data_IF_396981462086
#
_entry.id   IF_396981462086
#
_cell.length_a   1.000
_cell.length_b   1.000
_cell.length_c   1.000
_cell.angle_alpha   90.00
_cell.angle_beta   90.00
_cell.angle_gamma   90.00
#
_symmetry.space_group_name_H-M   'P 1'
#
loop_
_entity.id
_entity.type
_entity.pdbx_description
1 polymer ?
#
# COMPACT_ATOMS: atom_id res chain seq x y z
N UNK A 1 17.85 11.19 -22.18
CA UNK A 1 17.57 10.09 -21.35
C UNK A 1 16.20 9.44 -21.77
N UNK A 2 16.61 8.60 -22.45
CA UNK A 2 14.98 7.49 -23.10
C UNK A 2 13.91 7.82 -21.71
N UNK A 3 12.77 8.42 -22.51
CA UNK A 3 11.66 8.50 -21.66
C UNK A 3 11.21 6.87 -20.81
N UNK A 4 11.66 6.66 -19.69
CA UNK A 4 11.04 5.15 -19.49
C UNK A 4 9.16 5.70 -19.06
N UNK A 5 8.63 5.39 -20.02
CA UNK A 5 7.26 5.83 -19.11
C UNK A 5 6.63 4.30 -18.59
N UNK A 6 7.38 3.34 -18.33
CA UNK A 6 7.12 2.37 -17.52
C UNK A 6 7.93 2.23 -16.34
N UNK A 7 8.96 2.73 -15.63
CA UNK A 7 9.46 2.69 -14.83
C UNK A 7 9.05 2.99 -13.58
N UNK A 8 9.81 2.85 -11.93
CA UNK A 8 8.84 2.86 -10.46
C UNK A 8 8.70 4.31 -10.54
N UNK A 9 9.20 5.00 -11.07
CA UNK A 9 8.59 6.70 -10.47
C UNK A 9 7.94 7.14 -11.91
N UNK A 10 7.30 6.25 -12.77
CA UNK A 10 6.64 6.86 -14.07
C UNK A 10 5.03 6.74 -12.98
N UNK A 11 4.41 7.67 -13.49
CA UNK A 11 2.95 7.91 -13.26
C UNK A 11 1.89 7.02 -13.68
N UNK A 12 0.82 6.45 -13.22
CA UNK A 12 -0.25 5.86 -12.95
C UNK A 12 -1.46 6.70 -12.62
N UNK A 13 -2.56 6.38 -13.54
CA UNK A 13 -3.93 7.03 -12.99
C UNK A 13 -4.64 5.95 -12.25
N UNK A 14 -5.13 6.72 -11.27
CA UNK A 14 -6.25 6.01 -10.13
C UNK A 14 -7.09 6.71 -9.73
N UNK A 15 -8.39 6.63 -10.79
CA UNK A 15 -9.41 7.79 -10.92
C UNK A 15 -9.12 9.39 -11.55
N UNK A 16 -8.80 9.99 -10.74
CA UNK A 16 -8.88 11.35 -10.51
C UNK A 16 -7.59 11.81 -10.51
N UNK A 17 -6.59 11.04 -9.71
CA UNK A 17 -5.34 10.79 -9.27
C UNK A 17 -3.63 10.33 -10.17
N UNK A 18 -2.93 11.20 -10.30
CA UNK A 18 -1.78 10.24 -10.50
C UNK A 18 -1.08 9.74 -9.24
N UNK A 19 -0.21 8.73 -9.32
CA UNK A 19 0.76 8.29 -8.31
C UNK A 19 1.61 7.47 -9.09
N UNK A 20 2.83 7.45 -8.84
CA UNK A 20 3.90 6.80 -9.16
C UNK A 20 3.61 4.71 -8.97
N UNK A 21 4.38 4.60 -9.42
CA UNK A 21 4.15 2.62 -9.63
C UNK A 21 4.89 2.18 -8.20
N UNK A 22 5.84 3.02 -7.99
CA UNK A 22 6.17 2.58 -6.60
C UNK A 22 5.69 3.96 -5.56
N UNK A 23 5.37 3.52 -4.49
CA UNK A 23 4.49 3.83 -3.37
C UNK A 23 5.14 3.76 -1.79
N UNK A 24 5.42 4.85 -1.38
CA UNK A 24 6.28 4.47 -0.09
C UNK A 24 5.07 4.29 1.11
N UNK A 25 4.99 2.77 1.60
CA UNK A 25 3.95 2.32 2.60
C UNK A 25 4.18 2.91 4.08
N UNK A 26 3.14 2.86 4.97
CA UNK A 26 3.10 3.62 6.28
C UNK A 26 3.24 2.69 7.08
N UNK A 27 3.41 1.28 7.27
CA UNK A 27 3.83 0.33 8.19
C UNK A 27 4.72 0.32 9.19
N UNK A 28 5.64 0.59 8.26
CA UNK A 28 7.19 1.23 9.33
C UNK A 28 6.99 2.25 10.14
N UNK A 29 6.60 3.54 9.31
CA UNK A 29 6.30 4.51 10.56
C UNK A 29 5.61 4.41 11.56
N UNK A 30 4.26 3.69 11.16
CA UNK A 30 3.33 3.11 12.31
C UNK A 30 4.08 2.52 13.63
N UNK A 31 5.34 1.67 13.63
CA UNK A 31 5.62 0.67 14.19
C UNK A 31 5.17 -0.83 14.17
N UNK A 32 4.83 -1.09 12.90
CA UNK A 32 4.02 -2.23 12.78
C UNK A 32 4.69 -2.82 11.93
N UNK A 33 5.58 -4.26 12.13
CA UNK A 33 6.52 -4.66 11.37
C UNK A 33 5.60 -6.14 10.64
N UNK A 34 4.57 -6.37 11.79
CA UNK A 34 4.33 -7.99 10.97
C UNK A 34 5.34 -9.15 11.37
N UNK A 35 6.39 -9.12 12.55
CA UNK A 35 7.45 -10.02 12.66
C UNK A 35 7.27 -10.02 14.15
N UNK A 36 8.10 -9.19 14.65
CA UNK A 36 7.90 -9.56 15.95
C UNK A 36 7.82 -8.13 16.99
N UNK A 37 7.73 -7.44 18.56
CA UNK A 37 7.31 -7.08 18.97
C UNK A 37 8.91 -6.13 19.14
N UNK A 38 10.20 -6.48 19.13
CA UNK A 38 11.06 -6.12 19.17
C UNK A 38 11.16 -5.11 17.78
N UNK A 39 11.33 -5.76 16.93
CA UNK A 39 10.81 -5.01 15.37
C UNK A 39 10.15 -3.58 15.71
N UNK A 40 8.76 -3.97 16.58
CA UNK A 40 7.80 -2.48 16.29
C UNK A 40 7.99 -1.72 17.00
N UNK A 41 9.28 -2.08 18.42
CA UNK A 41 9.65 -1.27 18.94
C UNK A 41 11.33 -0.35 18.56
N UNK A 42 11.98 -0.97 17.85
CA UNK A 42 13.02 -0.40 17.39
C UNK A 42 12.11 0.39 15.81
N UNK A 43 11.15 -0.25 15.03
CA UNK A 43 10.65 0.83 14.14
C UNK A 43 10.34 2.42 15.04
N UNK A 44 9.70 1.70 16.17
CA UNK A 44 8.82 2.79 16.47
C UNK A 44 10.11 4.10 17.38
N UNK A 45 11.35 3.65 17.57
CA UNK A 45 12.03 3.93 18.37
C UNK A 45 12.80 4.85 17.21
N UNK A 46 12.91 4.29 16.39
CA UNK A 46 13.61 5.10 14.84
C UNK A 46 12.77 5.85 14.08
N UNK A 47 11.43 6.08 14.18
CA UNK A 47 10.53 6.84 13.31
C UNK A 47 9.80 7.94 14.34
N UNK A 48 11.30 9.00 14.34
CA UNK A 48 11.16 10.28 14.90
C UNK A 48 10.21 11.27 14.20
N UNK A 49 9.76 11.97 14.29
CA UNK A 49 9.06 13.51 13.03
C UNK A 49 9.80 13.41 12.22
N UNK A 50 11.27 14.05 12.41
CA UNK A 50 12.46 14.55 11.63
C UNK A 50 12.60 12.93 10.96
N UNK A 51 12.96 11.74 11.64
CA UNK A 51 13.40 10.57 10.59
C UNK A 51 12.45 10.64 9.26
N UNK A 52 10.72 10.57 9.80
CA UNK A 52 9.78 10.52 8.46
C UNK A 52 9.54 11.23 7.80
N UNK A 53 10.26 12.96 8.11
CA UNK A 53 10.39 13.56 7.21
C UNK A 53 11.46 13.68 5.68
N UNK A 54 12.52 12.98 6.89
CA UNK A 54 13.61 12.81 6.27
C UNK A 54 13.52 11.15 5.03
N UNK A 55 12.52 10.21 5.31
CA UNK A 55 12.29 9.30 4.76
C UNK A 55 10.83 10.12 3.25
N UNK A 56 10.20 10.89 3.51
CA UNK A 56 9.74 11.47 2.37
C UNK A 56 10.30 12.04 1.53
N UNK A 57 11.03 13.30 2.38
CA UNK A 57 11.91 14.24 1.48
C UNK A 57 13.14 13.45 0.34
N UNK A 58 13.59 12.04 1.06
CA UNK A 58 14.46 11.25 0.00
C UNK A 58 13.90 10.28 -1.09
N UNK A 59 12.74 9.87 -0.56
CA UNK A 59 11.78 9.61 -1.82
C UNK A 59 11.48 10.64 -3.20
N UNK A 60 11.34 11.60 -2.21
CA UNK A 60 10.50 12.69 -3.51
C UNK A 60 12.29 12.97 -4.12
N UNK A 61 13.20 13.02 -3.52
CA UNK A 61 14.46 13.24 -4.14
C UNK A 61 14.89 12.33 -5.36
N UNK A 62 14.14 11.48 -5.06
CA UNK A 62 14.42 10.33 -5.71
C UNK A 62 13.44 9.57 -7.30
N UNK A 63 12.51 10.80 -6.87
CA UNK A 63 11.76 10.95 -8.19
C UNK A 63 10.37 9.88 -8.12
N UNK A 64 10.32 9.64 -6.60
CA UNK A 64 8.98 8.77 -5.64
C UNK A 64 8.00 10.34 -6.38
N UNK A 65 7.32 10.06 -6.85
CA UNK A 65 5.64 10.73 -6.33
C UNK A 65 4.90 10.54 -5.52
N UNK A 66 4.51 9.66 -4.58
CA UNK A 66 3.51 9.08 -3.68
C UNK A 66 3.87 8.56 -2.27
N UNK A 67 3.40 8.87 -1.49
CA UNK A 67 3.31 7.72 -0.07
C UNK A 67 1.96 7.68 0.22
N UNK A 68 1.98 6.71 1.04
CA UNK A 68 1.02 6.23 1.55
C UNK A 68 1.06 6.84 3.28
N UNK A 69 -0.23 7.06 3.55
CA UNK A 69 -0.29 7.45 5.38
C UNK A 69 -2.02 6.24 6.00
N UNK A 70 -1.70 6.24 6.76
CA UNK A 70 -3.08 5.78 8.22
C UNK A 70 -3.51 7.43 8.05
N UNK A 71 -4.53 6.92 8.54
CA UNK A 71 -5.80 7.95 8.60
C UNK A 71 -5.75 8.12 10.25
N UNK A 72 -5.14 8.13 11.13
CA UNK A 72 -4.76 9.15 12.52
C UNK A 72 -3.92 10.16 12.72
N UNK A 73 -4.14 10.65 13.40
CA UNK A 73 -3.64 12.08 13.95
C UNK A 73 -2.38 12.26 13.84
N UNK A 74 -1.26 11.08 14.19
CA UNK A 74 0.00 11.37 13.94
C UNK A 74 0.59 11.13 13.01
N UNK A 75 -0.20 10.27 12.07
CA UNK A 75 0.19 10.86 10.32
C UNK A 75 -0.60 11.37 9.77
N UNK A 76 -1.17 12.35 9.85
CA UNK A 76 -2.08 13.89 9.62
C UNK A 76 -0.80 14.49 10.07
N UNK A 77 -0.15 14.59 11.29
CA UNK A 77 0.64 15.71 11.99
C UNK A 77 1.87 15.85 10.79
N UNK A 78 2.44 14.41 10.80
CA UNK A 78 3.54 14.10 9.60
C UNK A 78 3.59 14.78 8.11
N UNK A 79 2.09 14.49 7.95
CA UNK A 79 1.48 14.78 6.48
C UNK A 79 1.76 16.72 6.19
N UNK A 80 1.31 17.47 7.67
CA UNK A 80 1.24 18.74 7.31
C UNK A 80 2.34 19.12 7.48
N UNK A 81 3.27 18.41 8.19
CA UNK A 81 5.01 19.22 8.86
C UNK A 81 5.09 18.69 6.99
N UNK A 82 5.69 17.85 6.62
CA UNK A 82 6.17 16.82 4.92
C UNK A 82 5.53 18.98 4.34
N UNK A 83 4.21 18.79 4.16
CA UNK A 83 3.72 19.84 3.17
C UNK A 83 4.68 21.56 3.82
N UNK A 84 4.55 22.08 4.93
CA UNK A 84 5.00 22.97 5.79
C UNK A 84 6.83 23.09 4.88
N UNK A 85 7.35 21.94 5.18
CA UNK A 85 8.51 22.43 4.45
C UNK A 85 9.03 22.06 2.48
N UNK A 86 7.94 21.83 2.17
CA UNK A 86 7.93 22.03 0.73
C UNK A 86 7.25 21.05 0.11
N UNK A 87 7.33 19.99 1.27
CA UNK A 87 7.48 18.45 0.86
C UNK A 87 5.93 18.15 -0.99
N UNK A 88 5.57 17.48 -2.12
CA UNK A 88 4.89 17.23 -2.82
C UNK A 88 4.26 16.44 -3.63
N UNK A 89 4.21 14.93 -2.88
CA UNK A 89 4.33 13.69 -3.33
C UNK A 89 2.97 13.92 -2.94
N UNK A 90 1.83 13.14 -4.13
CA UNK A 90 0.78 12.65 -3.60
C UNK A 90 0.78 12.00 -2.49
N UNK A 91 -0.66 11.78 -1.54
CA UNK A 91 -0.88 11.21 -0.86
C UNK A 91 -2.09 10.32 -1.08
N UNK A 92 -1.73 8.65 -0.50
CA UNK A 92 -2.96 7.77 -0.54
C UNK A 92 -2.84 7.28 0.77
N UNK A 93 -4.42 7.59 1.34
CA UNK A 93 -4.70 7.07 2.46
C UNK A 93 -5.92 6.13 2.93
N UNK A 94 -5.42 5.41 4.44
CA UNK A 94 -6.10 4.61 4.60
C UNK A 94 -7.13 4.78 5.66
N UNK A 95 -8.12 4.62 5.16
CA UNK A 95 -9.06 4.70 6.78
C UNK A 95 -8.96 3.93 7.89
N UNK A 96 -9.03 4.65 9.24
CA UNK A 96 -8.41 4.30 10.09
C UNK A 96 -9.73 3.60 10.59
N UNK A 97 -9.93 2.28 11.34
CA UNK A 97 -11.18 1.55 12.08
C UNK A 97 -11.78 2.11 13.23
N UNK A 98 -10.28 2.28 13.93
CA UNK A 98 -10.32 2.53 15.49
C UNK A 98 -11.22 4.42 15.63
N UNK A 99 -11.49 4.66 14.49
CA UNK A 99 -11.95 5.96 14.29
C UNK A 99 -13.53 5.78 15.04
N UNK A 100 -14.06 6.41 15.98
CA UNK A 100 -15.85 6.44 16.36
C UNK A 100 -16.09 6.69 14.87
N UNK A 101 -15.91 7.39 14.05
CA UNK A 101 -16.72 7.45 13.05
C UNK A 101 -16.53 7.38 11.81
N UNK A 102 -15.81 6.27 10.99
CA UNK A 102 -15.11 6.56 9.22
C UNK A 102 -15.75 7.19 8.50
N UNK A 103 -17.00 7.65 8.71
CA UNK A 103 -16.87 8.88 7.53
C UNK A 103 -16.53 9.95 8.23
N UNK A 104 -15.98 10.55 9.27
CA UNK A 104 -15.42 11.89 9.71
C UNK A 104 -14.36 11.37 9.14
N UNK A 105 -13.73 10.27 9.63
CA UNK A 105 -12.33 9.77 9.03
C UNK A 105 -11.81 10.34 7.71
N UNK A 106 -12.88 9.71 6.53
CA UNK A 106 -12.83 10.14 5.34
C UNK A 106 -12.78 11.82 5.08
N UNK A 107 -13.72 12.27 5.80
CA UNK A 107 -13.80 13.56 5.31
C UNK A 107 -12.64 14.73 5.55
N UNK A 108 -12.09 14.17 7.00
CA UNK A 108 -10.90 14.54 7.38
C UNK A 108 -9.60 14.83 6.24
N UNK A 109 -9.34 13.34 6.11
CA UNK A 109 -8.42 12.76 4.87
C UNK A 109 -8.59 13.25 3.48
N UNK A 110 -9.67 14.01 2.96
CA UNK A 110 -9.73 14.64 2.16
C UNK A 110 -9.99 15.83 2.24
N UNK A 111 -9.96 16.21 3.52
CA UNK A 111 -9.76 17.86 3.99
C UNK A 111 -8.65 18.14 3.83
N UNK A 112 -7.55 17.17 4.88
CA UNK A 112 -6.13 17.43 4.31
C UNK A 112 -5.47 17.13 3.01
N UNK A 113 -6.01 17.17 1.86
CA UNK A 113 -5.26 17.12 0.78
C UNK A 113 -5.39 15.25 0.41
N UNK A 114 -5.69 14.63 1.13
CA UNK A 114 -4.98 13.49 0.53
C UNK A 114 -5.82 13.02 -1.01
N UNK A 115 -4.92 12.51 -1.74
CA UNK A 115 -5.43 12.57 -3.29
C UNK A 115 -6.46 11.45 -3.38
N UNK A 116 -6.37 10.37 -2.81
CA UNK A 116 -6.68 9.13 -2.48
C UNK A 116 -7.32 8.64 -1.15
N UNK A 117 -8.39 8.26 -0.91
CA UNK A 117 -8.83 7.37 0.21
C UNK A 117 -9.17 6.43 -0.19
N UNK A 118 -8.53 4.86 0.74
CA UNK A 118 -9.19 3.52 0.50
C UNK A 118 -10.04 3.25 1.96
N UNK A 119 -10.62 2.13 1.73
CA UNK A 119 -11.37 1.29 2.53
C UNK A 119 -10.37 0.30 3.13
N UNK A 120 -10.01 -0.12 4.94
CA UNK A 120 -9.05 -0.32 4.75
C UNK A 120 -8.77 -2.37 4.97
N UNK A 121 -7.89 -2.77 4.01
CA UNK A 121 -8.34 -4.15 3.68
C UNK A 121 -8.57 -5.24 4.79
N UNK A 122 -7.99 -4.96 6.23
CA UNK A 122 -9.01 -6.03 7.22
C UNK A 122 -10.31 -5.89 7.33
N UNK A 123 -10.90 -4.53 7.27
CA UNK A 123 -12.23 -4.01 7.63
C UNK A 123 -12.89 -5.14 6.59
N UNK A 124 -12.13 -4.77 5.64
CA UNK A 124 -12.67 -5.25 4.06
C UNK A 124 -13.25 -6.78 4.46
N UNK A 125 -12.15 -7.57 4.18
CA UNK A 125 -11.91 -8.92 4.98
C UNK A 125 -12.71 -9.50 5.97
N UNK A 126 -13.10 -8.52 6.99
CA UNK A 126 -14.54 -8.92 7.83
C UNK A 126 -15.33 -8.55 7.59
N UNK A 127 -15.79 -8.31 6.94
CA UNK A 127 -16.82 -8.09 6.07
C UNK A 127 -17.50 -9.15 5.35
N UNK A 128 -16.33 -9.63 4.04
CA UNK A 128 -16.53 -10.69 3.55
C UNK A 128 -16.37 -11.69 4.17
N UNK A 129 -16.15 -11.77 5.73
CA UNK A 129 -16.11 -13.15 6.14
C UNK A 129 -17.27 -13.67 6.52
N UNK A 130 -17.88 -11.86 7.36
CA UNK A 130 -19.15 -12.49 7.65
C UNK A 130 -20.57 -12.44 7.01
N UNK A 131 -19.99 -12.47 5.25
CA UNK A 131 -20.90 -12.20 4.70
C UNK A 131 -21.79 -11.34 4.30
N UNK A 132 -20.96 -10.14 4.65
CA UNK A 132 -21.78 -8.51 4.30
C UNK A 132 -20.79 -7.60 4.00
N UNK A 133 -20.44 -7.80 2.85
CA UNK A 133 -18.99 -7.19 1.95
C UNK A 133 -20.01 -6.09 1.47
N UNK A 134 -21.20 -6.08 1.43
CA UNK A 134 -21.61 -4.78 0.99
C UNK A 134 -21.80 -3.42 1.95
N UNK A 135 -21.22 -3.90 3.00
CA UNK A 135 -21.15 -2.89 4.00
C UNK A 135 -19.99 -1.74 4.58
N UNK A 136 -19.49 -2.69 3.14
CA UNK A 136 -18.02 -1.13 2.56
C UNK A 136 -18.66 -0.25 1.58
N UNK A 137 -20.27 -0.58 1.11
CA UNK A 137 -20.73 0.76 -0.19
C UNK A 137 -20.63 1.98 0.12
N UNK A 138 -21.39 2.27 1.39
CA UNK A 138 -21.37 3.40 2.15
C UNK A 138 -20.00 4.52 2.26
N UNK A 139 -19.24 3.66 2.92
CA UNK A 139 -17.73 4.36 2.85
C UNK A 139 -17.25 4.35 1.24
N UNK A 140 -17.19 3.60 0.50
CA UNK A 140 -16.90 4.37 -0.86
C UNK A 140 -17.38 5.00 -1.44
N UNK A 141 -18.79 5.28 -1.12
CA UNK A 141 -19.90 6.24 -1.62
C UNK A 141 -19.49 7.78 -0.89
N UNK A 142 -18.91 7.24 0.46
CA UNK A 142 -18.50 8.94 1.28
C UNK A 142 -17.61 9.35 0.31
N UNK A 143 -16.46 8.43 0.01
CA UNK A 143 -15.19 8.80 -0.82
C UNK A 143 -15.01 9.87 -1.68
N UNK A 144 -15.92 9.16 -2.64
CA UNK A 144 -16.63 9.74 -3.55
C UNK A 144 -17.26 11.02 -3.57
N UNK A 145 -18.12 11.31 -2.92
CA UNK A 145 -18.99 12.22 -2.32
C UNK A 145 -17.90 13.58 -1.88
N UNK A 146 -16.92 13.29 -1.65
CA UNK A 146 -15.60 14.10 -0.94
C UNK A 146 -14.79 14.33 -2.10
N UNK A 147 -15.06 13.72 -3.18
CA UNK A 147 -14.09 13.95 -4.59
C UNK A 147 -12.74 13.82 -4.81
N UNK A 148 -12.48 12.45 -3.52
CA UNK A 148 -11.15 11.42 -3.63
C UNK A 148 -11.14 10.65 -4.39
N UNK A 149 -9.85 10.02 -5.39
CA UNK A 149 -10.13 8.86 -5.69
C UNK A 149 -10.92 7.54 -4.70
N UNK A 150 -11.27 6.70 -5.46
CA UNK A 150 -12.17 5.56 -4.41
C UNK A 150 -11.11 4.60 -4.00
N UNK A 151 -10.75 4.07 -2.67
CA UNK A 151 -9.27 2.60 -3.32
C UNK A 151 -10.10 1.95 -2.30
N UNK A 152 -9.97 0.34 -2.44
CA UNK A 152 -10.97 -0.82 -1.64
C UNK A 152 -9.54 -1.58 -1.77
N UNK A 153 -8.93 -1.66 -0.14
CA UNK A 153 -8.00 -2.76 -0.01
C UNK A 153 -8.49 -4.12 0.58
N UNK A 154 -7.74 -5.37 0.20
CA UNK A 154 -8.33 -6.26 0.99
C UNK A 154 -6.95 -7.39 0.41
N UNK A 155 -6.94 -8.47 1.41
CA UNK A 155 -6.26 -9.83 1.20
C UNK A 155 -6.71 -11.08 0.46
N UNK A 156 -8.10 -10.72 0.21
CA UNK A 156 -8.82 -12.16 -0.34
C UNK A 156 -8.89 -11.56 -1.77
N UNK A 157 -8.60 -12.64 -2.50
CA UNK A 157 -8.95 -11.96 -4.47
C UNK A 157 -10.36 -11.99 -4.59
N UNK A 158 -11.13 -13.00 -3.95
CA UNK A 158 -12.66 -13.22 -4.20
C UNK A 158 -13.75 -12.16 -3.82
N UNK A 159 -12.82 -10.72 -3.16
CA UNK A 159 -12.78 -9.96 -2.75
C UNK A 159 -13.80 -8.81 -3.79
N UNK A 160 -11.80 -8.72 -4.87
CA UNK A 160 -12.04 -7.94 -6.15
C UNK A 160 -12.60 -8.21 -7.32
N UNK A 161 -12.77 -9.65 -7.38
CA UNK A 161 -13.69 -10.31 -8.34
C UNK A 161 -15.50 -9.78 -8.07
N UNK A 162 -15.90 -10.04 -6.63
CA UNK A 162 -17.12 -9.82 -6.46
C UNK A 162 -17.55 -8.19 -6.77
N UNK A 163 -16.18 -7.22 -6.25
CA UNK A 163 -16.65 -6.04 -6.59
C UNK A 163 -16.72 -5.56 -8.05
N UNK A 164 -16.18 -6.10 -9.12
CA UNK A 164 -15.98 -6.15 -10.41
C UNK A 164 -17.12 -6.65 -11.13
N UNK A 165 -17.53 -7.62 -10.68
CA UNK A 165 -18.97 -8.58 -10.86
C UNK A 165 -20.20 -7.72 -10.92
N UNK A 166 -20.02 -7.09 -9.55
CA UNK A 166 -20.99 -6.22 -9.01
C UNK A 166 -20.91 -4.55 -9.56
N UNK A 167 -20.11 -4.34 -10.57
CA UNK A 167 -19.59 -2.88 -11.18
C UNK A 167 -19.39 -1.68 -9.47
N UNK A 168 -19.18 -2.55 -8.87
CA UNK A 168 -18.65 -1.48 -7.53
C UNK A 168 -17.74 0.09 -8.12
N UNK A 169 -18.42 0.92 -7.59
CA UNK A 169 -18.00 2.21 -8.04
C UNK A 169 -16.25 2.51 -6.99
N UNK A 170 -15.05 1.94 -7.93
CA UNK A 170 -13.96 2.17 -7.47
C UNK A 170 -13.18 2.44 -7.91
N UNK A 171 -12.11 3.55 -8.16
CA UNK A 171 -11.42 3.85 -8.85
C UNK A 171 -10.14 2.70 -8.88
N UNK A 172 -9.41 1.73 -7.83
CA UNK A 172 -8.43 1.29 -8.05
C UNK A 172 -8.48 0.17 -6.36
N UNK A 173 -8.02 -0.76 -7.17
CA UNK A 173 -7.80 -1.68 -5.53
C UNK A 173 -6.39 -1.79 -4.95
N UNK A 174 -6.18 -2.20 -3.66
CA UNK A 174 -4.76 -2.36 -3.00
C UNK A 174 -4.97 -3.84 -2.43
N UNK A 175 -4.17 -4.32 -3.57
CA UNK A 175 -4.20 -6.20 -2.94
C UNK A 175 -2.84 -6.83 -2.64
N UNK A 176 -3.38 -7.40 -1.21
CA UNK A 176 -2.29 -8.12 -0.39
C UNK A 176 -1.99 -9.02 -0.81
N UNK A 177 -0.36 -9.22 -1.85
CA UNK A 177 0.00 -10.38 -2.42
C UNK A 177 -0.05 -11.78 -1.60
N UNK A 178 -0.49 -11.97 -0.55
CA UNK A 178 -0.80 -12.81 0.46
C UNK A 178 -2.28 -12.69 1.74
N UNK A 179 -3.25 -14.14 1.12
CA UNK A 179 -4.32 -13.97 1.99
C UNK A 179 -3.63 -14.27 3.48
N UNK A 180 -3.34 -13.29 4.07
CA UNK A 180 -2.81 -13.22 5.47
C UNK A 180 -4.67 -13.00 6.12
N UNK A 181 -5.55 -12.97 5.67
CA UNK A 181 -7.08 -12.84 6.63
C UNK A 181 -7.37 -14.32 6.29
N UNK A 182 -7.13 -15.31 6.06
CA UNK A 182 -7.67 -16.64 6.12
C UNK A 182 -8.00 -16.88 7.92
N UNK A 183 -7.23 -16.59 8.97
CA UNK A 183 -7.63 -16.53 10.26
C UNK A 183 -8.19 -15.04 10.40
N UNK A 184 -8.94 -15.48 11.22
CA UNK A 184 -9.75 -13.53 12.21
C UNK A 184 -9.31 -13.23 12.73
N UNK A 185 -8.74 -11.84 12.12
CA UNK A 185 -7.69 -11.27 12.72
C UNK A 185 -7.76 -9.68 12.77
N UNK A 186 -7.78 -8.80 13.73
CA UNK A 186 -7.33 -7.32 13.98
C UNK A 186 -6.17 -6.79 14.19
N UNK A 187 -6.18 -5.39 13.17
CA UNK A 187 -4.54 -4.84 13.23
C UNK A 187 -4.08 -4.92 14.36
N UNK A 188 -3.10 -4.89 14.37
CA UNK A 188 -2.20 -4.86 16.04
C UNK A 188 -2.52 -3.18 16.18
N UNK A 189 -1.79 -2.68 15.38
CA UNK A 189 -2.59 -1.07 15.62
C UNK A 189 -3.66 -0.55 15.89
N UNK A 190 -4.49 -1.48 16.09
CA UNK A 190 -6.34 -1.58 16.43
C UNK A 190 -6.42 -1.89 18.16
N UNK A 191 -5.71 -3.02 18.04
CA UNK A 191 -5.72 -4.00 19.36
C UNK A 191 -4.83 -4.23 20.01
N UNK A 192 -3.97 -3.79 19.78
CA UNK A 192 -2.50 -4.07 20.50
C UNK A 192 -1.79 -5.43 20.40
N UNK A 193 -2.60 -6.31 20.43
CA UNK A 193 -2.15 -8.09 20.24
C UNK A 193 -1.08 -8.60 18.93
N UNK A 194 -0.27 -8.35 20.05
CA UNK A 194 0.92 -8.15 18.84
C UNK A 194 1.26 -10.57 18.06
N UNK A 195 0.24 -11.36 18.77
CA UNK A 195 -0.15 -12.61 18.82
C UNK A 195 -0.69 -12.87 17.29
N UNK A 196 -1.41 -11.75 16.81
CA UNK A 196 -2.04 -11.63 15.60
C UNK A 196 -0.24 -11.97 14.53
N UNK A 197 0.75 -11.69 14.92
CA UNK A 197 1.30 -12.10 13.89
C UNK A 197 1.81 -13.59 13.19
N UNK A 198 1.78 -13.95 14.62
CA UNK A 198 1.83 -15.82 14.21
C UNK A 198 0.40 -16.59 13.67
N UNK A 199 -0.59 -15.28 13.40
CA UNK A 199 -1.50 -16.23 12.78
C UNK A 199 -1.53 -15.72 11.11
N UNK A 200 -0.51 -14.88 10.94
CA UNK A 200 -0.78 -14.73 9.61
C UNK A 200 -0.04 -15.51 8.62
N UNK A 201 -0.49 -15.90 7.86
CA UNK A 201 0.12 -17.03 6.65
C UNK A 201 0.94 -16.31 5.55
N UNK A 202 1.64 -16.52 5.47
CA UNK A 202 2.55 -16.12 4.09
C UNK A 202 2.68 -17.30 3.07
N UNK A 203 1.87 -17.71 2.41
CA UNK A 203 1.89 -18.67 1.32
C UNK A 203 2.23 -18.61 0.15
N UNK A 204 3.06 -19.16 -0.31
CA UNK A 204 4.04 -18.99 -1.76
C UNK A 204 2.75 -19.11 -2.89
N UNK A 205 1.53 -19.87 -2.29
CA UNK A 205 0.38 -19.94 -3.76
C UNK A 205 -0.69 -18.55 -3.66
N UNK A 206 -0.60 -18.51 -2.20
CA UNK A 206 -1.19 -16.86 -2.24
C UNK A 206 -0.81 -15.94 -3.28
N UNK A 207 0.31 -15.51 -3.59
CA UNK A 207 1.13 -14.84 -5.03
C UNK A 207 0.41 -15.07 -6.31
N UNK A 208 0.87 -16.66 -6.33
CA UNK A 208 0.13 -16.64 -7.63
C UNK A 208 -1.47 -16.62 -7.76
N UNK A 209 -1.98 -16.84 -7.29
CA UNK A 209 -3.63 -16.60 -7.02
C UNK A 209 -3.72 -15.10 -6.91
N UNK A 210 -3.14 -14.09 -6.44
CA UNK A 210 -3.86 -12.77 -6.49
C UNK A 210 -3.04 -12.41 -7.14
N UNK A 211 -1.89 -12.55 -7.63
CA UNK A 211 -1.53 -11.71 -9.33
C UNK A 211 -2.24 -12.35 -10.15
N UNK A 212 -2.78 -13.40 -10.39
CA UNK A 212 -3.94 -13.80 -11.72
C UNK A 212 -5.15 -13.15 -11.18
N UNK A 213 -5.70 -12.65 -10.26
CA UNK A 213 -6.50 -11.81 -10.11
C UNK A 213 -6.11 -10.37 -10.49
N UNK A 214 -4.71 -9.68 -10.34
CA UNK A 214 -4.51 -8.47 -10.49
C UNK A 214 -4.66 -8.43 -12.03
N UNK A 215 -3.70 -9.32 -12.65
CA UNK A 215 -3.64 -9.68 -14.78
C UNK A 215 -5.06 -9.07 -15.18
N UNK A 216 -6.00 -10.06 -14.50
CA UNK A 216 -7.70 -10.53 -14.93
C UNK A 216 -8.62 -8.95 -14.63
N UNK A 217 -7.98 -8.47 -13.55
CA UNK A 217 -9.01 -6.84 -13.13
C UNK A 217 -8.73 -5.61 -14.03
N UNK A 218 -9.55 -5.09 -14.69
CA UNK A 218 -9.53 -3.96 -15.50
C UNK A 218 -8.97 -2.79 -14.76
N UNK A 219 -9.22 -2.39 -13.96
CA UNK A 219 -8.95 -1.67 -12.98
C UNK A 219 -7.28 -1.30 -12.24
N UNK A 220 -6.74 -0.34 -11.92
CA UNK A 220 -5.05 -0.36 -11.61
C UNK A 220 -5.40 -1.34 -9.88
N UNK A 221 -4.48 -1.55 -10.00
CA UNK A 221 -3.96 -2.12 -8.68
C UNK A 221 -2.67 -1.82 -8.05
N UNK A 222 -2.68 -1.47 -6.86
CA UNK A 222 -1.64 -1.24 -5.98
C UNK A 222 -1.47 -2.68 -5.10
N UNK A 223 0.04 -3.57 -5.94
CA UNK A 223 0.19 -4.80 -4.86
C UNK A 223 1.46 -4.34 -3.44
N UNK A 224 0.71 -4.84 -2.68
CA UNK A 224 1.35 -4.84 -1.31
C UNK A 224 2.29 -6.28 -0.54
N UNK A 225 2.64 -5.96 0.39
CA UNK A 225 3.61 -6.83 1.09
C UNK A 225 4.07 -7.99 0.04
N UNK A 226 5.12 -7.29 -0.77
CA UNK A 226 5.62 -8.38 -2.23
C UNK A 226 6.93 -8.80 -1.24
N UNK A 227 7.39 -8.11 -0.10
CA UNK A 227 8.51 -8.42 0.26
C UNK A 227 8.34 -9.49 1.34
N UNK A 228 7.08 -10.06 1.81
CA UNK A 228 6.65 -10.94 2.63
C UNK A 228 6.68 -10.34 3.89
N UNK A 229 6.86 -8.86 4.49
CA UNK A 229 6.76 -8.36 5.45
C UNK A 229 8.23 -9.01 6.22
N UNK A 230 9.19 -8.78 5.15
CA UNK A 230 10.52 -8.96 5.72
C UNK A 230 11.17 -10.26 5.90
N UNK A 231 9.88 -11.44 5.31
CA UNK A 231 10.22 -12.67 5.33
C UNK A 231 11.28 -13.03 3.99
N UNK A 232 11.32 -12.17 2.89
CA UNK A 232 12.01 -12.21 1.78
C UNK A 232 13.00 -10.96 1.46
N UNK A 233 14.02 -10.65 2.60
CA UNK A 233 14.82 -9.78 3.19
C UNK A 233 16.02 -10.41 3.57
N UNK A 234 16.23 -11.18 3.47
CA UNK A 234 17.62 -12.02 4.29
C UNK A 234 18.72 -11.28 3.50
N UNK A 235 18.63 -11.45 2.03
CA UNK A 235 19.82 -11.00 1.43
C UNK A 235 18.91 -10.04 0.13
N UNK A 236 19.74 -9.14 0.52
CA UNK A 236 19.93 -8.00 -1.32
C UNK A 236 18.91 -9.12 -2.69
N UNK A 237 19.35 -10.31 -2.65
CA UNK A 237 19.41 -11.18 -3.74
C UNK A 237 17.65 -11.29 -3.48
N UNK A 238 17.44 -11.34 -2.63
CA UNK A 238 15.65 -12.08 -1.95
C UNK A 238 15.20 -10.90 -2.58
N UNK A 239 15.47 -9.77 -1.62
CA UNK A 239 14.96 -8.41 -2.70
C UNK A 239 14.49 -8.48 -4.11
N UNK A 240 15.49 -8.39 -4.26
CA UNK A 240 15.82 -8.23 -6.22
C UNK A 240 14.80 -9.36 -6.66
N UNK A 241 14.51 -10.38 -6.13
CA UNK A 241 14.20 -11.62 -6.73
C UNK A 241 12.55 -11.16 -6.82
N UNK A 242 12.35 -10.73 -5.47
CA UNK A 242 10.59 -10.40 -4.75
C UNK A 242 9.99 -9.10 -5.63
N UNK A 243 11.24 -8.26 -6.27
CA UNK A 243 10.95 -7.15 -7.04
C UNK A 243 10.18 -7.40 -7.92
N UNK A 244 11.42 -8.18 -8.95
CA UNK A 244 10.89 -8.58 -9.95
C UNK A 244 9.66 -10.02 -10.46
N UNK A 245 9.72 -10.25 -9.45
CA UNK A 245 8.27 -11.39 -9.29
C UNK A 245 7.08 -10.31 -9.32
N UNK A 246 7.25 -9.42 -8.59
CA UNK A 246 5.86 -8.17 -8.45
C UNK A 246 5.74 -7.93 -9.78
N UNK A 247 6.33 -6.76 -10.21
CA UNK A 247 6.59 -6.27 -11.78
C UNK A 247 6.30 -7.29 -12.64
N UNK A 248 6.59 -8.24 -12.96
CA UNK A 248 6.79 -9.51 -14.06
C UNK A 248 4.51 -10.02 -13.75
N UNK A 249 4.66 -9.81 -12.57
CA UNK A 249 3.15 -10.22 -12.03
C UNK A 249 2.20 -9.42 -12.36
N UNK A 250 2.09 -7.90 -12.46
CA UNK A 250 1.23 -6.87 -12.23
C UNK A 250 1.46 -6.30 -14.14
N UNK A 251 0.04 -5.54 -14.03
CA UNK A 251 0.16 -4.32 -15.31
C UNK A 251 1.03 -3.78 -15.62
N UNK A 252 1.63 -2.73 -16.49
CA UNK A 252 1.75 -1.41 -16.75
C UNK A 252 1.07 -0.64 -16.34
N UNK A 253 -0.09 -0.46 -16.22
CA UNK A 253 -0.93 0.61 -15.15
C UNK A 253 -1.19 0.35 -14.27
N UNK A 254 -0.23 -0.76 -13.16
CA UNK A 254 -0.22 -1.31 -12.09
C UNK A 254 0.86 -0.38 -11.36
N UNK A 255 0.93 -0.67 -9.61
CA UNK A 255 2.07 -0.12 -8.84
C UNK A 255 2.34 -0.95 -7.28
N UNK A 256 3.33 -0.86 -6.61
CA UNK A 256 3.57 -1.68 -5.67
C UNK A 256 3.55 -0.60 -4.62
N UNK A 257 3.13 -1.04 -3.45
CA UNK A 257 3.83 -0.53 -1.94
C UNK A 257 4.50 -0.99 -1.38
N UNK A 258 5.41 -0.54 -0.97
CA UNK A 258 6.59 -0.90 0.08
C UNK A 258 6.97 -0.10 1.74
N UNK A 259 6.91 -0.71 2.14
CA UNK A 259 7.03 -0.39 3.63
C UNK A 259 8.66 -0.08 3.72
N UNK A 260 9.26 1.34 4.13
CA UNK A 260 10.59 1.16 4.13
C UNK A 260 11.27 1.29 5.57
N UNK A 261 12.44 0.95 6.02
CA UNK A 261 12.92 0.96 7.42
C UNK A 261 14.43 1.77 7.26
N UNK A 262 14.88 2.92 6.62
CA UNK A 262 16.28 3.09 6.82
C UNK A 262 16.78 3.15 7.51
N UNK A 263 16.56 2.69 8.70
CA UNK A 263 17.89 3.18 9.56
C UNK A 263 19.70 2.54 9.48
N UNK A 264 19.24 1.56 8.75
CA UNK A 264 20.63 1.17 8.59
C UNK A 264 21.33 1.28 7.17
N UNK A 265 20.81 1.50 6.39
CA UNK A 265 21.46 1.77 4.76
C UNK A 265 20.13 2.76 4.15
N UNK A 266 20.46 3.22 2.86
CA UNK A 266 19.54 3.74 2.08
C UNK A 266 18.77 3.05 1.23
N UNK A 267 17.35 2.54 2.14
CA UNK A 267 16.67 1.34 1.12
C UNK A 267 15.85 2.16 0.44
N UNK A 268 15.42 3.63 0.65
CA UNK A 268 14.83 4.13 -0.11
C UNK A 268 15.48 4.10 -2.23
N UNK A 269 16.77 4.46 -1.82
CA UNK A 269 17.63 3.83 -3.04
C UNK A 269 17.62 2.68 -3.53
N UNK A 270 17.89 1.47 -2.61
CA UNK A 270 18.20 0.35 -3.05
C UNK A 270 17.23 -0.52 -3.29
N UNK A 271 15.79 0.14 -2.92
CA UNK A 271 14.83 -1.02 -3.04
C UNK A 271 14.20 0.05 -4.54
N UNK A 272 14.38 1.10 -4.97
CA UNK A 272 14.08 2.37 -6.32
C UNK A 272 15.00 1.19 -7.25
N UNK A 273 16.17 1.03 -6.99
CA UNK A 273 17.09 0.31 -7.98
C UNK A 273 16.43 -0.87 -8.46
N UNK A 274 16.22 -1.95 -7.47
CA UNK A 274 15.43 -2.85 -7.54
C UNK A 274 14.11 -3.06 -8.79
N UNK A 275 13.22 -1.83 -8.49
CA UNK A 275 12.20 -1.66 -8.65
C UNK A 275 12.64 -1.46 -10.25
N UNK A 276 13.21 -0.53 -10.51
CA UNK A 276 13.48 -0.01 -11.87
C UNK A 276 14.49 -1.60 -12.81
N UNK A 277 15.28 -1.74 -12.27
CA UNK A 277 15.60 -3.69 -12.93
C UNK A 277 14.29 -4.50 -13.31
N UNK A 278 13.30 -4.37 -12.15
CA UNK A 278 12.12 -5.27 -12.41
C UNK A 278 11.32 -4.72 -13.78
N UNK A 279 11.19 -3.27 -13.62
CA UNK A 279 10.60 -3.05 -14.93
C UNK A 279 11.05 -3.18 -16.07
N UNK A 280 12.07 -3.03 -16.21
CA UNK A 280 13.31 -3.03 -17.35
C UNK A 280 13.17 -4.59 -17.97
N UNK A 281 13.03 -5.21 -17.17
CA UNK A 281 12.44 -7.14 -17.43
C UNK A 281 11.53 -6.85 -17.99
N UNK A 282 10.55 -6.17 -17.39
CA UNK A 282 8.84 -6.55 -17.56
C UNK A 282 8.35 -5.73 -19.11
N UNK A 283 9.27 -4.69 -19.47
CA UNK A 283 8.89 -4.05 -20.44
C UNK A 283 9.29 -4.92 -21.93
N UNK A 284 10.51 -5.46 -21.14
CA UNK A 284 11.48 -5.83 -22.62
C UNK A 284 10.92 -7.62 -23.15
N UNK A 285 10.01 -8.34 -22.25
CA UNK A 285 9.00 -9.43 -22.75
C UNK A 285 8.02 -8.97 -23.45
N UNK A 286 7.57 -8.04 -23.40
CA UNK A 286 6.14 -7.68 -24.02
C UNK A 286 6.30 -6.71 -25.57
N UNK A 287 7.81 -6.53 -25.75
CA UNK A 287 8.32 -6.46 -27.29
C UNK A 287 8.47 -7.78 -28.53
N UNK A 288 8.52 -8.97 -27.73
CA UNK A 288 8.89 -10.13 -28.45
C UNK A 288 8.00 -10.65 -29.01
#
# INVERSE_FOLDING_TARGET
MPNNDHGPTSLISLGTCRVSRFVVGHNPPCGNSHVSREMNDEMAAYFTTDNVLKLYQRAEELGVGTFLIRGDYRMLEWLELYRREGGRMNVIAQTASEMHDVFVNIRILAGAGCASVYHHGTQTDKFWREGRIDDCLPYLKCMRDCGVAVGLATHVPEVIEYAEEHAWDVDYYLACVYNISRIPRESMLVSGDLSQYDREPYLPEDRVRMLATIRATPRPVLAFKILAASRLCDTQEDVREAFHDAYAGIKPTDGVIVGLFPKHVDQVRLDLEHAEQACRAAGGVQGA
#
